data_IF_627722718160
#
_entry.id   IF_627722718160
#
_cell.length_a   1.000
_cell.length_b   1.000
_cell.length_c   1.000
_cell.angle_alpha   90.00
_cell.angle_beta   90.00
_cell.angle_gamma   90.00
#
_symmetry.space_group_name_H-M   'P 1'
#
loop_
_entity.id
_entity.type
_entity.pdbx_description
1 polymer ?
#
# COMPACT_ATOMS: atom_id res chain seq x y z
N UNK A 1 5.73 -6.92 31.78
CA UNK A 1 5.77 -7.25 30.26
C UNK A 1 4.38 -7.96 30.24
N UNK A 2 3.45 -7.29 29.09
CA UNK A 2 2.45 -7.55 28.79
C UNK A 2 2.75 -9.04 27.91
N UNK A 3 1.95 -9.91 28.27
CA UNK A 3 1.68 -11.18 28.30
C UNK A 3 1.06 -11.26 26.77
N UNK A 4 0.08 -10.20 26.67
CA UNK A 4 -1.21 -10.13 25.54
C UNK A 4 -0.51 -9.74 23.99
N UNK A 5 0.36 -9.20 24.13
CA UNK A 5 1.06 -8.37 22.61
C UNK A 5 1.10 -9.85 21.52
N UNK A 6 -0.45 -9.59 20.81
CA UNK A 6 -0.21 -9.95 19.28
C UNK A 6 0.51 -9.75 18.28
N UNK A 7 1.27 -11.21 17.70
CA UNK A 7 2.59 -11.35 17.13
C UNK A 7 2.14 -11.34 15.45
N UNK A 8 2.60 -10.07 14.23
CA UNK A 8 1.92 -10.24 13.39
C UNK A 8 3.33 -11.26 12.60
N UNK A 9 2.66 -12.08 11.51
CA UNK A 9 3.66 -13.37 10.95
C UNK A 9 3.68 -12.34 9.36
N UNK A 10 4.36 -11.55 8.73
CA UNK A 10 4.68 -11.34 7.29
C UNK A 10 5.25 -12.56 6.05
N UNK A 11 4.75 -12.91 5.22
CA UNK A 11 5.34 -13.95 4.43
C UNK A 11 6.69 -12.88 3.77
N UNK A 12 7.76 -13.56 3.78
CA UNK A 12 8.79 -12.60 2.99
C UNK A 12 8.37 -12.97 1.20
N UNK A 13 8.01 -13.64 0.65
CA UNK A 13 7.57 -13.46 -0.54
C UNK A 13 6.12 -12.15 -1.15
N UNK A 14 5.32 -11.91 -0.52
CA UNK A 14 4.82 -10.49 0.35
C UNK A 14 5.25 -9.20 0.38
N UNK A 15 6.62 -9.34 0.83
CA UNK A 15 7.25 -8.09 1.37
C UNK A 15 7.85 -7.80 -0.22
N UNK A 16 8.64 -9.21 -0.71
CA UNK A 16 9.35 -8.97 -1.54
C UNK A 16 8.70 -8.14 -3.18
N UNK A 17 7.68 -9.01 -3.24
CA UNK A 17 7.01 -8.23 -4.41
C UNK A 17 6.53 -7.04 -4.56
N UNK A 18 5.96 -6.90 -3.24
CA UNK A 18 5.50 -5.45 -2.73
C UNK A 18 6.48 -4.29 -3.01
N UNK A 19 8.24 -4.44 -2.40
CA UNK A 19 8.99 -3.62 -2.21
C UNK A 19 8.95 -3.88 -3.76
N UNK A 20 9.17 -4.86 -4.62
CA UNK A 20 9.49 -4.80 -6.08
C UNK A 20 8.51 -4.05 -7.21
N UNK A 21 7.43 -3.52 -6.92
CA UNK A 21 6.17 -3.21 -7.31
C UNK A 21 6.41 -1.25 -7.21
N UNK A 22 7.01 -1.22 -6.18
CA UNK A 22 6.92 0.19 -5.53
C UNK A 22 8.04 0.65 -6.13
N UNK A 23 7.76 2.28 -5.98
CA UNK A 23 8.78 3.52 -6.45
C UNK A 23 9.35 3.47 -5.11
N UNK A 24 10.33 4.45 -5.59
CA UNK A 24 11.51 4.62 -4.43
C UNK A 24 11.20 6.13 -4.00
N UNK A 25 10.21 6.93 -4.30
CA UNK A 25 9.72 8.35 -4.02
C UNK A 25 8.22 8.38 -3.63
N UNK A 26 7.69 8.03 -4.23
CA UNK A 26 6.07 8.04 -4.06
C UNK A 26 5.85 6.62 -3.51
N UNK A 27 4.87 7.03 -2.66
CA UNK A 27 4.01 6.18 -1.15
C UNK A 27 3.35 5.82 -2.18
N UNK A 28 2.98 3.93 -2.31
CA UNK A 28 2.04 3.19 -2.40
C UNK A 28 1.54 2.04 -1.56
N UNK A 29 0.39 1.43 -1.41
CA UNK A 29 0.02 1.16 0.13
C UNK A 29 -0.73 -0.04 -0.12
N UNK A 30 -1.13 -0.76 0.33
CA UNK A 30 -2.11 -1.96 0.09
C UNK A 30 -2.90 -2.38 1.26
N UNK A 31 -3.94 -2.84 1.28
CA UNK A 31 -4.64 -3.68 2.35
C UNK A 31 -4.49 -4.72 2.98
N UNK A 32 -3.69 -5.35 3.95
CA UNK A 32 -3.46 -6.42 4.53
C UNK A 32 -4.18 -7.30 5.01
N UNK A 33 -4.82 -8.76 4.57
CA UNK A 33 -5.87 -9.52 5.20
C UNK A 33 -5.15 -11.07 5.31
N UNK A 34 -5.49 -11.49 6.45
CA UNK A 34 -4.79 -12.55 7.42
C UNK A 34 -5.99 -12.98 8.23
N UNK A 35 -5.63 -14.05 9.26
CA UNK A 35 -5.96 -14.45 10.28
C UNK A 35 -5.24 -15.00 11.69
N UNK A 36 -5.93 -15.50 12.69
CA UNK A 36 -4.71 -16.42 13.32
C UNK A 36 -4.96 -17.97 12.83
N UNK A 37 -3.55 -18.86 13.69
CA UNK A 37 -4.08 -20.20 12.56
C UNK A 37 -5.06 -20.98 13.74
N UNK A 38 -5.35 -20.45 14.86
CA UNK A 38 -6.09 -21.16 15.47
C UNK A 38 -6.91 -19.84 16.77
N UNK A 39 -8.28 -19.86 16.84
CA UNK A 39 -8.88 -18.93 17.22
C UNK A 39 -8.11 -17.98 18.94
N UNK A 40 -7.69 -18.82 19.38
CA UNK A 40 -6.69 -18.79 20.89
C UNK A 40 -5.38 -18.29 20.65
N UNK A 41 -4.81 -18.11 19.64
CA UNK A 41 -3.46 -18.20 19.28
C UNK A 41 -2.94 -16.12 18.90
N UNK A 42 -2.09 -16.20 19.96
CA UNK A 42 -1.57 -14.71 20.09
C UNK A 42 -0.78 -14.47 18.26
N UNK A 43 -0.87 -15.18 17.49
CA UNK A 43 0.05 -15.19 16.55
C UNK A 43 -1.01 -15.19 15.54
N UNK A 44 -1.08 -13.77 14.54
CA UNK A 44 -1.54 -13.23 13.19
C UNK A 44 -1.19 -14.00 12.25
N UNK A 45 -0.84 -14.60 11.15
CA UNK A 45 -0.70 -14.59 10.24
C UNK A 45 -1.19 -13.93 8.39
N UNK A 46 -0.48 -12.93 7.76
CA UNK A 46 -0.70 -12.36 7.27
C UNK A 46 -1.15 -13.11 5.62
N UNK A 47 -2.37 -13.40 4.95
CA UNK A 47 -2.22 -13.95 4.05
C UNK A 47 -2.28 -13.07 2.53
N UNK A 48 -2.73 -12.19 2.96
CA UNK A 48 -2.65 -11.49 1.21
C UNK A 48 -2.57 -9.76 1.42
N UNK A 49 -1.83 -9.42 0.28
CA UNK A 49 -1.72 -8.36 0.38
C UNK A 49 -2.95 -7.51 -0.53
N UNK A 50 -3.73 -6.56 -0.64
CA UNK A 50 -5.12 -6.68 -1.54
C UNK A 50 -4.71 -5.10 -2.29
N UNK A 51 -4.04 -5.05 -3.31
CA UNK A 51 -3.86 -3.37 -3.90
C UNK A 51 -4.98 -3.33 -4.55
N UNK A 52 -5.18 -1.62 -4.33
CA UNK A 52 -6.71 -0.90 -4.95
C UNK A 52 -5.78 -0.06 -5.56
N UNK A 53 -7.01 0.81 -6.66
CA UNK A 53 -6.99 1.68 -7.35
C UNK A 53 -6.18 3.01 -6.32
N UNK A 54 -5.65 3.53 -6.25
CA UNK A 54 -4.95 4.61 -5.80
C UNK A 54 -3.59 5.28 -6.26
N UNK A 55 -3.94 6.72 -5.95
CA UNK A 55 -2.69 8.15 -6.43
C UNK A 55 -2.02 8.31 -5.07
N UNK A 56 -0.70 7.57 -5.13
CA UNK A 56 0.27 8.01 -4.22
C UNK A 56 1.05 9.01 -4.55
N UNK A 57 1.81 9.70 -4.28
CA UNK A 57 2.82 10.75 -4.04
C UNK A 57 3.80 10.74 -2.80
N UNK A 58 4.66 11.39 -2.73
CA UNK A 58 5.73 11.29 -1.69
C UNK A 58 5.54 11.39 -0.49
N UNK A 59 4.15 12.56 -0.47
CA UNK A 59 3.96 12.45 0.88
C UNK A 59 2.43 11.54 2.01
N UNK A 60 1.70 11.43 0.83
CA UNK A 60 0.64 10.89 1.37
C UNK A 60 0.01 10.02 -0.33
N UNK A 61 -1.17 8.91 0.02
CA UNK A 61 -1.93 8.05 -0.15
C UNK A 61 -3.32 8.50 -0.68
N UNK A 62 -3.42 8.61 -1.51
CA UNK A 62 -5.19 8.88 -1.90
C UNK A 62 -5.95 7.43 -2.69
N UNK A 63 -6.87 6.56 -1.38
CA UNK A 63 -7.57 5.18 -1.73
C UNK A 63 -8.92 5.43 -2.05
N UNK A 64 -9.44 4.91 -2.37
CA UNK A 64 -11.14 4.60 -2.77
C UNK A 64 -11.75 4.69 -1.44
N UNK A 65 -13.49 5.02 -1.85
CA UNK A 65 -14.39 5.42 -0.57
C UNK A 65 -14.82 4.50 -0.27
N UNK A 66 -14.46 2.94 -1.09
CA UNK A 66 -15.10 1.83 -0.89
C UNK A 66 -13.89 0.80 -0.15
N UNK A 67 -14.24 0.36 1.19
CA UNK A 67 -12.99 -1.02 1.31
C UNK A 67 -13.25 -2.01 0.42
N UNK A 68 -12.27 -2.40 0.13
CA UNK A 68 -12.02 -4.09 -0.67
C UNK A 68 -13.00 -4.93 0.37
N UNK A 69 -13.32 -5.68 0.30
CA UNK A 69 -14.49 -7.07 0.77
C UNK A 69 -13.88 -7.89 0.84
N UNK A 70 -13.02 -9.30 1.19
CA UNK A 70 -12.96 -10.47 0.93
C UNK A 70 -13.11 -11.71 1.48
N UNK A 71 -14.40 -12.55 1.38
CA UNK A 71 -14.82 -13.45 2.07
C UNK A 71 -14.21 -14.31 2.88
N UNK A 72 -13.90 -14.36 4.00
CA UNK A 72 -13.57 -15.44 4.83
C UNK A 72 -11.67 -15.62 5.13
N UNK A 73 -11.62 -14.24 5.20
CA UNK A 73 -10.35 -13.57 5.14
C UNK A 73 -10.37 -12.29 6.32
N UNK A 74 -10.27 -11.92 7.63
CA UNK A 74 -10.24 -10.85 8.38
C UNK A 74 -8.92 -9.31 7.87
N UNK A 75 -9.34 -7.98 7.76
CA UNK A 75 -8.75 -7.23 7.69
C UNK A 75 -8.15 -6.72 8.59
N UNK A 76 -6.82 -7.29 8.41
CA UNK A 76 -5.98 -6.86 9.20
C UNK A 76 -5.27 -5.36 9.92
N UNK A 77 -5.68 -4.65 8.40
CA UNK A 77 -5.03 -3.51 8.91
C UNK A 77 -4.15 -2.65 7.28
N UNK A 78 -3.65 -2.22 7.27
CA UNK A 78 -2.56 -1.52 6.27
C UNK A 78 -1.11 -1.65 5.84
N UNK A 79 -0.03 -1.79 4.46
CA UNK A 79 0.71 -1.84 4.60
C UNK A 79 0.85 -0.63 3.51
N UNK A 80 2.23 0.28 3.51
CA UNK A 80 2.86 1.33 2.88
C UNK A 80 3.84 1.36 2.91
N UNK A 81 4.28 2.37 1.76
CA UNK A 81 5.69 2.22 1.48
C UNK A 81 6.24 3.75 1.91
N UNK A 82 7.47 4.07 2.51
CA UNK A 82 7.96 5.20 2.66
C UNK A 82 9.58 5.41 2.63
N UNK A 83 9.91 7.00 1.80
CA UNK A 83 11.13 6.97 1.69
C UNK A 83 11.73 7.38 3.14
N UNK A 84 11.50 7.24 4.52
CA UNK A 84 12.25 7.79 5.76
C UNK A 84 11.75 6.73 6.84
N UNK A 85 12.53 6.31 7.38
CA UNK A 85 12.70 5.21 8.60
C UNK A 85 12.06 6.06 9.57
N UNK A 86 10.80 6.45 9.52
CA UNK A 86 10.62 6.89 11.38
C UNK A 86 10.18 5.65 12.44
N UNK A 87 10.12 6.05 13.35
CA UNK A 87 10.32 5.60 14.75
C UNK A 87 8.80 5.41 15.05
N UNK A 88 7.58 5.79 14.85
CA UNK A 88 6.00 5.88 14.97
C UNK A 88 5.92 6.58 13.62
N UNK A 89 4.28 6.19 13.48
CA UNK A 89 3.37 6.79 12.84
C UNK A 89 3.49 8.10 12.37
N UNK A 90 3.71 8.72 11.29
CA UNK A 90 3.92 10.07 10.91
C UNK A 90 2.17 10.35 11.15
N UNK A 91 2.29 12.17 11.38
CA UNK A 91 0.23 12.39 11.43
C UNK A 91 -0.04 11.79 10.40
N UNK A 92 0.74 11.75 8.73
CA UNK A 92 0.23 11.76 7.80
C UNK A 92 -1.16 10.18 7.65
N UNK A 93 -0.14 9.28 8.51
CA UNK A 93 -0.59 8.20 8.58
C UNK A 93 -1.70 7.74 9.60
N UNK A 94 -1.37 8.72 10.57
CA UNK A 94 -2.98 9.02 11.52
C UNK A 94 -3.94 9.78 11.18
N UNK A 95 -3.76 10.63 10.02
CA UNK A 95 -5.18 10.65 9.46
C UNK A 95 -5.51 10.54 8.20
N UNK A 96 -4.54 9.44 7.73
CA UNK A 96 -5.15 7.50 6.56
C UNK A 96 -5.94 7.46 7.03
N UNK A 97 -5.00 6.33 8.60
CA UNK A 97 -6.28 6.21 9.09
C UNK A 97 -7.65 6.43 10.01
N UNK A 98 -7.84 7.50 9.91
CA UNK A 98 -8.94 8.53 10.40
C UNK A 98 -10.24 8.25 9.33
N UNK A 99 -9.13 8.31 7.99
CA UNK A 99 -10.40 8.73 6.73
C UNK A 99 -10.78 7.10 7.00
N UNK A 100 -10.07 6.12 6.87
CA UNK A 100 -10.38 4.88 7.06
C UNK A 100 -11.29 3.97 7.96
N UNK A 101 -11.55 4.78 9.16
CA UNK A 101 -12.02 4.91 10.34
C UNK A 101 -13.47 5.44 10.01
N UNK A 102 -13.71 6.48 8.93
CA UNK A 102 -14.69 6.88 8.71
C UNK A 102 -15.56 6.56 6.92
N UNK A 103 -14.68 6.06 6.47
CA UNK A 103 -14.89 5.84 5.17
C UNK A 103 -15.36 3.94 5.15
N UNK A 104 -14.68 3.40 5.62
CA UNK A 104 -14.62 1.66 6.25
C UNK A 104 -15.21 1.38 7.49
N UNK A 105 -16.65 0.75 6.96
CA UNK A 105 -17.21 0.36 8.27
C UNK A 105 -16.86 -0.95 9.10
N UNK A 106 -15.79 -2.02 8.35
CA UNK A 106 -15.18 -2.90 8.66
C UNK A 106 -13.79 -2.08 9.39
N UNK A 107 -13.36 -1.26 9.48
CA UNK A 107 -12.15 -0.39 10.09
C UNK A 107 -12.13 -0.28 11.65
N UNK A 108 -11.80 -0.48 12.45
CA UNK A 108 -11.73 -0.49 13.85
C UNK A 108 -10.42 -0.20 14.25
N UNK A 109 -10.49 0.00 15.29
CA UNK A 109 -9.47 0.49 16.36
C UNK A 109 -7.99 -0.65 16.83
N UNK A 110 -8.65 -1.61 16.31
CA UNK A 110 -7.24 -2.72 16.48
C UNK A 110 -5.99 -3.11 15.46
N UNK A 111 -6.50 -2.48 14.03
CA UNK A 111 -6.10 -2.51 12.78
C UNK A 111 -4.39 -2.13 12.74
N UNK A 112 -3.68 -2.32 12.02
CA UNK A 112 -2.39 -2.76 12.23
C UNK A 112 -1.96 -1.59 11.19
N UNK A 113 -0.81 -1.00 11.05
CA UNK A 113 -0.31 -0.20 10.48
C UNK A 113 1.38 -0.88 10.13
N UNK A 114 1.92 -1.39 8.60
CA UNK A 114 3.48 -1.72 8.52
C UNK A 114 3.22 -1.02 7.37
N UNK A 115 4.94 -0.34 7.82
CA UNK A 115 5.63 0.40 7.31
C UNK A 115 6.53 0.22 6.65
N UNK A 116 6.81 0.43 5.30
CA UNK A 116 8.15 -0.33 4.27
C UNK A 116 9.13 0.87 4.13
N UNK A 117 10.03 1.38 4.94
CA UNK A 117 10.90 2.45 4.96
C UNK A 117 12.22 2.10 3.96
N UNK A 118 12.23 3.14 3.04
CA UNK A 118 13.68 2.20 1.76
C UNK A 118 14.73 3.11 2.85
N UNK A 119 15.55 2.18 2.82
CA UNK A 119 17.08 2.64 3.54
C UNK A 119 18.12 2.47 2.37
N UNK A 120 19.01 3.40 2.42
CA UNK A 120 20.05 2.99 1.65
C UNK A 120 20.59 1.29 1.43
N UNK A 121 20.32 0.73 0.39
CA UNK A 121 20.78 -0.22 -0.04
C UNK A 121 20.11 -2.43 0.72
N UNK A 122 18.88 -0.87 1.73
CA UNK A 122 18.17 -2.08 2.47
C UNK A 122 17.01 -1.65 2.16
N UNK A 123 16.19 -2.78 3.84
CA UNK A 123 14.74 -1.85 3.24
C UNK A 123 14.12 -2.68 5.25
N UNK A 124 13.40 -1.09 5.56
CA UNK A 124 12.96 -1.37 6.87
C UNK A 124 11.43 -1.95 7.22
N UNK A 125 10.88 -2.97 7.77
CA UNK A 125 10.04 -2.49 7.98
C UNK A 125 9.35 -3.13 9.71
N UNK A 126 8.53 -2.26 10.05
CA UNK A 126 7.95 -2.00 11.23
C UNK A 126 6.25 -2.14 11.39
N UNK A 127 5.81 -2.16 12.31
CA UNK A 127 4.47 -2.56 12.85
C UNK A 127 4.04 -1.54 13.98
N UNK A 128 2.72 -0.99 13.62
CA UNK A 128 2.21 -0.35 14.75
C UNK A 128 1.01 -0.23 14.41
N UNK A 129 0.12 0.26 15.66
CA UNK A 129 -1.05 0.16 16.00
C UNK A 129 -1.57 1.68 16.81
N UNK A 130 -2.66 2.47 16.79
CA UNK A 130 -2.46 3.51 17.60
C UNK A 130 -3.14 2.97 18.87
N UNK A 131 -3.07 3.91 19.92
CA UNK A 131 -3.64 4.08 21.15
C UNK A 131 -4.84 5.18 21.33
N UNK A 132 -5.30 5.08 22.10
CA UNK A 132 -6.48 5.91 21.77
C UNK A 132 -6.66 7.06 21.76
N UNK A 133 -5.87 8.03 22.69
CA UNK A 133 -5.20 9.09 22.48
C UNK A 133 -4.98 9.44 20.77
N UNK A 134 -4.14 8.68 20.32
CA UNK A 134 -3.85 8.92 18.68
C UNK A 134 -5.20 8.77 17.91
N UNK A 135 -6.37 7.95 17.73
CA UNK A 135 -7.82 7.96 17.24
C UNK A 135 -8.26 9.18 17.79
N UNK A 136 -7.93 9.77 18.69
CA UNK A 136 -9.34 10.65 19.01
C UNK A 136 -8.24 12.17 18.34
N UNK A 137 -6.97 12.12 18.30
CA UNK A 137 -6.45 13.16 17.79
C UNK A 137 -6.51 13.18 16.45
N UNK A 138 -6.64 11.70 15.07
CA UNK A 138 -6.48 11.97 14.18
C UNK A 138 -8.30 12.29 13.59
N UNK A 139 -8.94 12.11 14.61
CA UNK A 139 -10.62 12.45 14.38
C UNK A 139 -10.74 13.87 14.38
N UNK A 140 -10.22 14.56 14.87
CA UNK A 140 -10.20 15.98 15.36
C UNK A 140 -8.95 16.93 14.61
N UNK A 141 -7.73 16.16 14.15
CA UNK A 141 -7.16 17.40 13.52
C UNK A 141 -7.38 17.53 11.48
N UNK A 142 -7.35 18.55 11.81
CA UNK A 142 -7.50 19.54 10.89
C UNK A 142 -6.70 19.72 9.57
N UNK A 143 -5.27 19.57 9.72
CA UNK A 143 -4.41 19.91 9.12
C UNK A 143 -3.65 18.55 8.84
N UNK A 144 -3.91 17.95 7.26
CA UNK A 144 -3.66 16.72 7.00
C UNK A 144 -2.38 16.87 5.99
N UNK A 145 -1.57 17.29 6.04
CA UNK A 145 -0.52 17.49 5.14
C UNK A 145 0.75 17.69 5.95
N UNK A 146 1.01 18.44 6.76
CA UNK A 146 2.06 19.03 7.95
C UNK A 146 2.56 17.96 8.56
N UNK A 147 3.75 17.65 8.67
CA UNK A 147 4.58 16.81 9.26
C UNK A 147 4.54 16.91 11.23
N UNK A 148 4.36 18.15 11.34
CA UNK A 148 4.10 18.85 12.58
C UNK A 148 3.22 19.51 12.85
N UNK A 149 1.64 19.34 13.01
CA UNK A 149 0.63 19.23 12.84
C UNK A 149 0.44 19.70 14.18
N UNK A 150 -0.43 20.93 15.13
CA UNK A 150 -0.58 20.83 17.17
C UNK A 150 -0.97 19.57 17.50
N UNK A 151 -0.74 19.77 18.66
CA UNK A 151 -1.23 18.64 19.25
C UNK A 151 -0.53 16.69 18.86
N UNK A 152 0.15 17.03 17.47
CA UNK A 152 0.60 15.80 17.51
C UNK A 152 1.53 14.93 18.37
N UNK A 153 1.65 13.52 18.53
CA UNK A 153 3.13 12.89 19.98
C UNK A 153 3.46 11.54 19.30
N UNK A 154 4.16 11.56 19.29
CA UNK A 154 4.97 10.22 18.74
C UNK A 154 4.73 9.01 19.12
N UNK A 155 4.09 9.46 20.96
CA UNK A 155 3.91 8.42 21.91
C UNK A 155 2.08 7.60 21.31
N UNK A 156 1.42 8.28 20.05
CA UNK A 156 0.07 7.99 19.37
C UNK A 156 0.48 6.63 19.10
N UNK A 157 1.65 6.14 18.81
CA UNK A 157 2.27 5.04 18.21
C UNK A 157 2.49 3.88 19.18
N UNK A 158 1.98 2.59 19.29
CA UNK A 158 2.17 1.60 20.01
C UNK A 158 2.87 0.41 18.84
N UNK A 159 4.20 -0.31 19.33
CA UNK A 159 4.94 -0.71 18.15
C UNK A 159 4.14 -2.44 18.09
N UNK A 160 4.30 -2.74 17.52
CA UNK A 160 3.75 -4.83 17.78
C UNK A 160 4.99 -5.22 17.29
N UNK A 161 4.97 -6.20 17.62
CA UNK A 161 5.87 -7.63 17.42
C UNK A 161 5.32 -8.19 15.92
N UNK A 162 6.73 -7.87 14.89
CA UNK A 162 6.71 -8.20 13.73
C UNK A 162 7.63 -9.33 13.32
N UNK A 163 7.43 -10.68 12.33
CA UNK A 163 8.23 -11.47 12.26
C UNK A 163 8.08 -12.22 10.89
N UNK A 164 9.56 -11.92 10.17
CA UNK A 164 9.28 -12.14 8.96
C UNK A 164 9.64 -13.90 8.53
N UNK A 165 8.61 -14.76 7.85
CA UNK A 165 8.33 -16.25 7.86
C UNK A 165 8.59 -16.64 6.18
N UNK A 166 9.43 -17.58 6.02
CA UNK A 166 9.39 -18.41 4.62
C UNK A 166 8.87 -19.21 4.53
N UNK A 167 8.09 -19.89 5.92
CA UNK A 167 7.32 -20.64 6.02
C UNK A 167 6.06 -20.88 5.62
N UNK A 168 5.86 -19.78 5.41
CA UNK A 168 4.18 -19.55 4.31
C UNK A 168 4.39 -18.41 3.38
N UNK A 169 3.45 -18.82 2.98
CA UNK A 169 3.01 -18.32 1.30
C UNK A 169 1.98 -17.14 0.94
N UNK A 170 2.10 -15.53 0.84
CA UNK A 170 0.96 -15.07 0.52
C UNK A 170 0.60 -14.62 -0.78
N UNK A 171 -0.86 -14.49 -0.99
CA UNK A 171 -0.83 -14.14 -2.51
C UNK A 171 -1.53 -12.49 -2.26
N UNK A 172 -1.20 -11.92 -4.14
CA UNK A 172 -1.87 -10.57 -3.84
C UNK A 172 -3.41 -10.68 -4.80
N UNK A 173 -4.27 -9.57 -4.40
CA UNK A 173 -5.04 -9.51 -4.93
C UNK A 173 -5.35 -7.99 -5.61
N UNK A 174 -5.18 -7.73 -6.86
CA UNK A 174 -5.09 -6.65 -7.49
C UNK A 174 -6.48 -6.24 -8.41
N UNK A 175 -6.69 -4.97 -8.91
CA UNK A 175 -7.74 -4.77 -9.89
C UNK A 175 -8.03 -5.59 -10.48
N UNK A 176 -9.13 -5.96 -11.66
CA UNK A 176 -9.47 -6.87 -12.57
C UNK A 176 -8.95 -6.06 -14.10
N UNK A 177 -8.70 -4.94 -13.95
CA UNK A 177 -8.35 -4.39 -15.03
C UNK A 177 -6.80 -4.49 -15.00
N UNK A 178 -6.39 -4.97 -13.56
CA UNK A 178 -4.99 -4.42 -13.75
C UNK A 178 -4.43 -2.99 -13.08
N UNK A 179 -5.17 -2.29 -13.27
CA UNK A 179 -4.64 -0.80 -13.08
C UNK A 179 -4.91 -0.44 -11.27
N UNK A 180 -3.48 -0.40 -10.79
CA UNK A 180 -3.54 -0.17 -9.24
C UNK A 180 -3.30 1.33 -9.35
N UNK A 181 -1.87 1.59 -9.63
CA UNK A 181 -1.23 2.75 -9.60
C UNK A 181 -1.78 4.26 -10.78
N UNK A 182 -2.32 5.04 -9.91
CA UNK A 182 -2.79 5.92 -10.98
C UNK A 182 -2.11 7.30 -10.79
N UNK A 183 -0.47 7.20 -10.41
CA UNK A 183 0.27 8.55 -10.68
C UNK A 183 0.07 8.92 -11.80
N UNK A 184 0.43 8.37 -13.28
CA UNK A 184 0.52 8.88 -14.33
C UNK A 184 -0.78 8.84 -15.20
N UNK A 185 -2.11 8.74 -14.52
CA UNK A 185 -3.66 8.72 -14.91
C UNK A 185 -4.51 9.52 -13.97
N UNK A 186 -3.63 10.51 -13.08
CA UNK A 186 -4.01 11.24 -12.07
C UNK A 186 -5.60 11.56 -12.16
N UNK A 187 -5.83 12.23 -13.87
CA UNK A 187 -7.18 13.31 -13.84
C UNK A 187 -7.90 11.78 -14.39
N UNK A 188 -7.53 10.59 -14.51
CA UNK A 188 -9.00 9.72 -14.43
C UNK A 188 -9.42 9.10 -13.03
N UNK A 189 -8.58 9.22 -11.98
CA UNK A 189 -8.35 8.79 -10.73
C UNK A 189 -9.51 10.06 -10.12
N UNK A 190 -10.66 9.22 -9.34
CA UNK A 190 -11.71 9.48 -7.85
C UNK A 190 -11.64 8.34 -6.88
N UNK A 191 -12.01 8.84 -6.04
CA UNK A 191 -12.02 7.90 -5.06
C UNK A 191 -13.66 7.11 -4.94
N UNK A 192 -14.02 7.80 -6.09
CA UNK A 192 -15.87 7.23 -5.93
C UNK A 192 -15.55 6.06 -6.92
N UNK A 193 -14.81 6.19 -8.15
CA UNK A 193 -14.65 4.90 -8.89
C UNK A 193 -15.03 3.21 -8.11
N UNK A 194 -15.47 2.64 -9.06
CA UNK A 194 -15.91 1.29 -8.24
C UNK A 194 -14.83 0.27 -9.45
N UNK A 195 -14.21 -0.66 -8.53
CA UNK A 195 -13.11 -1.43 -9.24
C UNK A 195 -13.53 -3.33 -8.56
N UNK A 196 -13.52 -3.87 -9.20
CA UNK A 196 -13.71 -4.97 -8.83
C UNK A 196 -11.88 -5.92 -8.72
N UNK A 197 -11.92 -7.11 -8.15
CA UNK A 197 -10.46 -7.69 -7.36
C UNK A 197 -10.25 -9.07 -7.93
N UNK A 198 -8.90 -9.34 -8.78
CA UNK A 198 -8.63 -10.80 -9.07
C UNK A 198 -7.60 -10.90 -8.32
N UNK A 199 -7.10 -12.30 -8.03
CA UNK A 199 -5.90 -13.30 -7.67
C UNK A 199 -5.09 -12.71 -8.86
N UNK A 200 -3.93 -12.03 -8.38
CA UNK A 200 -3.12 -12.05 -9.79
C UNK A 200 -2.10 -10.90 -9.00
N UNK A 201 -0.54 -11.50 -9.72
CA UNK A 201 0.35 -10.29 -9.57
C UNK A 201 0.36 -8.98 -9.78
N UNK A 202 0.60 -8.06 -8.85
CA UNK A 202 0.69 -7.11 -9.01
C UNK A 202 1.73 -6.15 -10.10
N UNK A 203 1.65 -5.54 -10.88
CA UNK A 203 2.34 -5.21 -11.94
C UNK A 203 3.55 -3.80 -11.22
N UNK A 204 4.36 -3.82 -11.75
CA UNK A 204 5.41 -2.74 -11.32
C UNK A 204 4.94 -1.32 -11.58
N UNK A 205 5.54 -0.09 -10.95
CA UNK A 205 4.80 0.90 -10.55
C UNK A 205 5.03 1.35 -11.92
N UNK A 206 5.95 1.19 -12.99
CA UNK A 206 6.51 1.82 -14.10
C UNK A 206 5.70 0.83 -15.21
N UNK A 207 5.17 -0.11 -15.15
CA UNK A 207 4.50 -0.60 -15.97
C UNK A 207 3.75 -0.20 -16.96
N UNK A 208 3.59 -0.72 -18.52
CA UNK A 208 2.66 0.26 -19.40
C UNK A 208 1.48 0.54 -18.84
N UNK A 209 0.77 -0.49 -18.70
CA UNK A 209 -0.79 -0.44 -18.06
C UNK A 209 -0.48 0.95 -17.58
N UNK A 210 -0.30 1.47 -16.65
CA UNK A 210 0.18 2.25 -15.40
C UNK A 210 0.38 3.96 -16.09
N UNK A 211 0.98 3.50 -17.37
CA UNK A 211 1.57 4.63 -18.21
C UNK A 211 0.95 5.34 -19.79
N UNK A 212 -0.01 4.36 -20.04
CA UNK A 212 -0.31 4.52 -21.68
C UNK A 212 0.03 5.47 -22.35
N UNK A 213 -0.21 6.92 -21.95
CA UNK A 213 0.05 7.99 -22.31
C UNK A 213 1.38 8.48 -22.90
N UNK A 214 2.21 7.66 -22.35
CA UNK A 214 3.68 7.99 -22.68
C UNK A 214 4.24 6.98 -24.07
N UNK A 215 3.25 5.49 -24.20
CA UNK A 215 3.44 5.05 -25.46
C UNK A 215 2.04 5.72 -26.71
N UNK A 216 1.41 6.54 -26.31
CA UNK A 216 0.59 6.85 -27.59
C UNK A 216 1.36 8.32 -28.16
N UNK A 217 2.33 8.71 -27.24
CA UNK A 217 3.01 9.97 -28.45
C UNK A 217 3.86 9.33 -29.49
N UNK A 218 4.13 8.33 -29.86
CA UNK A 218 5.26 8.27 -30.92
C UNK A 218 4.21 7.65 -32.27
N UNK A 219 3.07 7.77 -32.06
CA UNK A 219 2.20 7.77 -33.63
C UNK A 219 2.42 8.16 -34.31
N UNK A 220 3.10 9.59 -33.85
CA UNK A 220 3.11 10.54 -34.73
C UNK A 220 4.42 10.65 -35.71
N UNK A 221 5.16 9.60 -35.06
CA UNK A 221 6.68 9.52 -36.27
C UNK A 221 6.47 8.76 -37.90
N UNK A 222 5.58 7.68 -37.98
CA UNK A 222 5.08 7.03 -38.91
C UNK A 222 4.92 8.25 -40.19
N UNK A 223 6.23 8.55 -40.58
CA UNK A 223 6.47 8.76 -42.03
C UNK A 223 7.93 9.33 -42.10
N UNK A 224 8.70 8.04 -41.74
CA UNK A 224 10.30 8.09 -42.46
C UNK A 224 9.82 6.72 -43.71
N UNK A 225 9.33 6.91 -44.69
CA UNK A 225 9.74 6.05 -45.50
C UNK A 225 11.13 5.52 -45.57
N UNK A 226 11.11 3.61 -45.58
CA UNK A 226 12.47 3.06 -46.03
C UNK A 226 13.06 4.29 -46.93
N UNK A 227 14.56 4.47 -47.00
CA UNK A 227 15.39 5.19 -48.13
C UNK A 227 15.14 3.98 -49.10
N UNK A 228 15.05 4.08 -50.22
CA UNK A 228 14.69 3.20 -51.03
C UNK A 228 15.78 1.73 -51.52
N UNK A 229 16.70 2.25 -50.91
CA UNK A 229 18.40 1.50 -50.90
C UNK A 229 18.25 0.79 -49.87
N UNK A 230 17.90 0.96 -48.87
CA UNK A 230 17.55 0.19 -47.58
C UNK A 230 17.25 -1.17 -47.80
N UNK A 231 17.98 -2.15 -47.95
CA UNK A 231 18.30 -3.76 -48.21
C UNK A 231 17.85 -4.43 -46.32
N UNK A 232 17.29 -5.53 -46.37
CA UNK A 232 16.69 -5.83 -45.46
C UNK A 232 17.47 -7.64 -45.77
N UNK A 233 18.31 -7.54 -45.08
CA UNK A 233 19.72 -8.56 -45.21
C UNK A 233 19.17 -10.07 -44.65
N UNK A 234 18.17 -9.81 -43.39
CA UNK A 234 17.89 -11.05 -42.52
C UNK A 234 16.31 -11.34 -42.52
N UNK A 235 15.58 -10.82 -43.39
CA UNK A 235 14.59 -11.64 -44.17
C UNK A 235 14.68 -13.32 -45.35
#
# INVERSE_FOLDING_TARGET
>A
MDDDSTVYVMPKNLLRKFVQISDSRSQIGGFIYGKSPDPNSPVIEIQKIVMVPQLGNTHSIQFPNESPSINDIELLGWIHTQSTDYKALTPVDINTISKFERNYPFWSKDKVTLTVAFTPGSVTLSSYTLNEEGYEWGKSNKDLLSMSPPGYSSAFSVKNQLVLSDRIVGSFMVPDDNIWNFAFLGQLWSAKNEFDLKVDIPLPYYHEFHRPIHFSQFNEIEANPLEADQEDNFE
#
